data_IF_109654004788
#
_entry.id   IF_109654004788
#
_cell.length_a   1.000
_cell.length_b   1.000
_cell.length_c   1.000
_cell.angle_alpha   90.00
_cell.angle_beta   90.00
_cell.angle_gamma   90.00
#
_symmetry.space_group_name_H-M   'P 1'
#
loop_
_entity.id
_entity.type
_entity.pdbx_description
1 polymer ?
#
# COMPACT_ATOMS: atom_id res chain seq x y z
N UNK A 1 -20.88 -8.52 19.26
CA UNK A 1 -20.51 -9.76 19.18
C UNK A 1 -19.66 -10.00 17.83
N UNK A 2 -18.76 -10.64 18.30
CA UNK A 2 -17.43 -10.83 17.35
C UNK A 2 -17.53 -12.03 16.64
N UNK A 3 -18.08 -11.60 14.68
CA UNK A 3 -18.50 -12.66 14.07
C UNK A 3 -17.14 -13.74 13.63
N UNK A 4 -16.61 -13.84 14.60
CA UNK A 4 -15.51 -14.85 13.89
C UNK A 4 -15.27 -15.29 15.44
N UNK A 5 -14.35 -16.77 14.99
CA UNK A 5 -13.74 -17.72 15.97
C UNK A 5 -12.49 -17.21 16.23
N UNK A 6 -11.52 -17.31 17.22
CA UNK A 6 -10.45 -17.05 18.34
C UNK A 6 -9.57 -17.55 16.87
N UNK A 7 -9.66 -19.06 16.30
CA UNK A 7 -8.71 -19.44 15.22
C UNK A 7 -9.04 -18.59 13.62
N UNK A 8 -9.82 -18.02 13.37
CA UNK A 8 -10.14 -17.09 11.87
C UNK A 8 -9.67 -15.77 12.23
N UNK A 9 -9.49 -15.16 13.37
CA UNK A 9 -8.73 -14.14 14.11
C UNK A 9 -7.40 -14.22 13.75
N UNK A 10 -7.08 -15.55 14.21
CA UNK A 10 -5.67 -15.61 13.77
C UNK A 10 -5.43 -16.06 12.41
N UNK A 11 -5.80 -16.24 11.90
CA UNK A 11 -5.44 -16.58 10.31
C UNK A 11 -5.72 -14.91 9.89
N UNK A 12 -6.88 -14.08 10.01
CA UNK A 12 -6.89 -12.73 9.47
C UNK A 12 -5.83 -11.98 10.08
N UNK A 13 -5.12 -12.03 10.96
CA UNK A 13 -4.17 -11.66 11.89
C UNK A 13 -2.70 -11.94 11.02
N UNK A 14 -2.58 -13.37 10.62
CA UNK A 14 -1.60 -13.72 9.74
C UNK A 14 -1.52 -13.32 8.57
N UNK A 15 -2.73 -13.18 7.63
CA UNK A 15 -2.98 -13.05 6.74
C UNK A 15 -2.48 -11.42 6.49
N UNK A 16 -2.89 -10.33 7.45
CA UNK A 16 -2.82 -8.76 7.38
C UNK A 16 -1.29 -8.75 7.65
N UNK A 17 -0.47 -9.53 8.61
CA UNK A 17 0.65 -9.45 8.43
C UNK A 17 1.46 -9.76 7.34
N UNK A 18 1.63 -10.64 6.92
CA UNK A 18 2.19 -11.20 5.71
C UNK A 18 1.40 -9.97 4.56
N UNK A 19 0.10 -9.28 4.63
CA UNK A 19 0.10 -8.07 3.34
C UNK A 19 1.18 -7.22 3.64
N UNK A 20 1.33 -6.87 5.24
CA UNK A 20 2.10 -6.00 5.53
C UNK A 20 3.23 -5.98 5.14
N UNK A 21 3.67 -7.42 4.85
CA UNK A 21 5.35 -8.12 4.83
C UNK A 21 5.54 -7.60 3.14
N UNK A 22 4.47 -8.08 2.15
CA UNK A 22 4.66 -7.73 1.05
C UNK A 22 4.48 -6.28 0.57
N UNK A 23 4.40 -5.41 1.01
CA UNK A 23 5.02 -4.22 0.57
C UNK A 23 6.03 -3.79 0.61
N UNK A 24 6.62 -4.43 -1.08
CA UNK A 24 8.31 -4.12 -0.83
C UNK A 24 7.90 -3.03 -2.23
N UNK A 25 8.49 -1.98 -2.35
CA UNK A 25 8.53 -1.30 -3.37
C UNK A 25 8.48 -1.61 -4.88
N UNK A 26 7.96 -0.90 -5.96
CA UNK A 26 7.82 -1.90 -7.11
C UNK A 26 6.65 -2.89 -7.28
N UNK A 27 6.24 -3.54 -6.00
CA UNK A 27 5.19 -4.31 -6.17
C UNK A 27 4.08 -4.03 -6.34
N UNK A 28 3.27 -5.00 -7.77
CA UNK A 28 1.87 -4.56 -7.42
C UNK A 28 0.83 -4.71 -6.42
N UNK A 29 -0.32 -3.91 -6.45
CA UNK A 29 -1.34 -4.11 -5.13
C UNK A 29 -1.90 -5.55 -5.28
N UNK A 30 -1.13 -6.43 -5.75
CA UNK A 30 -1.63 -8.17 -6.24
C UNK A 30 -2.18 -8.86 -4.77
N UNK A 31 -3.51 -8.69 -3.84
CA UNK A 31 -3.94 -9.06 -2.85
C UNK A 31 -3.67 -8.37 -1.47
N UNK A 32 -3.92 -6.58 -1.78
CA UNK A 32 -4.28 -5.68 -1.17
C UNK A 32 -5.04 -4.92 -1.85
N UNK A 33 -5.63 -3.78 -0.96
CA UNK A 33 -6.21 -2.40 -1.12
C UNK A 33 -5.85 -1.48 -0.87
N UNK A 34 -6.23 -0.36 -1.10
CA UNK A 34 -5.60 0.59 -1.09
C UNK A 34 -6.00 1.44 0.94
N UNK A 35 -7.33 0.92 0.86
CA UNK A 35 -7.71 0.60 1.99
C UNK A 35 -7.08 -0.04 3.34
N UNK A 36 -6.05 -1.05 3.20
CA UNK A 36 -5.20 -1.44 4.06
C UNK A 36 -3.89 -0.99 4.24
N UNK A 37 -3.36 0.02 3.23
CA UNK A 37 -2.12 1.43 3.09
C UNK A 37 -3.21 2.26 4.29
N UNK A 38 -4.26 2.38 4.11
CA UNK A 38 -4.59 3.55 5.39
C UNK A 38 -4.65 3.46 6.74
N UNK A 39 -3.40 4.47 7.13
CA UNK A 39 -2.81 4.14 8.35
C UNK A 39 -4.39 5.10 9.56
N UNK A 40 -5.08 4.14 10.56
CA UNK A 40 -6.20 4.29 11.00
C UNK A 40 -5.72 5.08 12.24
N UNK A 41 -5.25 5.69 12.69
CA UNK A 41 -4.54 6.81 13.77
C UNK A 41 -5.15 8.07 13.25
N UNK A 42 -5.05 8.11 11.90
CA UNK A 42 -5.43 9.47 11.33
C UNK A 42 -6.58 10.02 11.16
N UNK A 43 -7.56 11.03 11.39
CA UNK A 43 -9.12 11.27 11.05
C UNK A 43 -8.91 11.17 9.63
N UNK A 44 -8.33 11.60 8.93
CA UNK A 44 -7.87 11.83 7.74
C UNK A 44 -6.62 10.77 6.79
N UNK A 45 -7.12 9.85 6.17
CA UNK A 45 -5.79 9.33 5.28
C UNK A 45 -5.79 9.05 4.01
N UNK A 46 -4.55 8.88 3.08
CA UNK A 46 -5.35 8.99 1.76
C UNK A 46 -4.25 8.22 0.99
N UNK A 47 -4.60 7.01 0.05
CA UNK A 47 -4.04 5.85 -0.77
C UNK A 47 -3.04 6.96 -1.81
N UNK A 48 -2.49 6.95 -2.49
CA UNK A 48 -2.35 6.73 -3.87
C UNK A 48 -1.78 5.65 -4.49
N UNK A 49 -2.13 5.59 -5.23
CA UNK A 49 -1.72 4.32 -6.47
C UNK A 49 -1.25 4.63 -7.79
N UNK A 50 -0.14 4.56 -8.60
CA UNK A 50 0.05 4.67 -9.76
C UNK A 50 0.81 3.57 -10.43
N UNK A 51 -0.02 3.97 -11.96
CA UNK A 51 0.56 2.20 -12.61
C UNK A 51 1.44 3.05 -13.49
N UNK A 52 2.14 2.26 -14.05
CA UNK A 52 3.30 3.16 -15.21
C UNK A 52 2.20 2.29 -16.63
N UNK A 53 2.27 2.87 -17.66
CA UNK A 53 1.51 2.39 -18.75
C UNK A 53 2.41 3.08 -19.83
N UNK A 54 3.64 3.17 -19.79
CA UNK A 54 5.08 3.70 -20.29
C UNK A 54 6.17 2.78 -20.59
N UNK A 55 6.93 2.66 -22.00
CA UNK A 55 7.47 1.95 -21.99
C UNK A 55 8.99 2.32 -20.97
N UNK A 56 8.81 3.31 -20.77
CA UNK A 56 10.11 4.19 -19.97
C UNK A 56 10.01 3.82 -18.27
N UNK A 57 11.00 3.22 -17.58
CA UNK A 57 10.94 3.63 -15.83
C UNK A 57 10.83 4.69 -15.53
N UNK A 58 9.45 4.96 -14.61
CA UNK A 58 9.54 5.94 -13.80
C UNK A 58 10.79 6.17 -12.88
N UNK A 59 11.34 6.45 -12.60
CA UNK A 59 12.69 7.42 -11.72
C UNK A 59 12.61 8.04 -11.05
N UNK A 60 12.76 7.88 -9.52
CA UNK A 60 12.76 8.77 -8.68
C UNK A 60 11.83 9.60 -8.49
N UNK A 61 10.50 8.68 -8.86
CA UNK A 61 9.22 9.86 -7.97
C UNK A 61 8.92 10.51 -6.90
N UNK A 62 8.32 11.49 -6.72
CA UNK A 62 8.23 12.34 -5.58
C UNK A 62 6.85 12.58 -5.23
N UNK A 63 6.76 13.40 -3.72
CA UNK A 63 5.26 13.25 -3.36
C UNK A 63 5.41 14.51 -3.10
N UNK A 64 4.76 15.86 -2.90
CA UNK A 64 5.41 16.93 -2.50
C UNK A 64 3.77 17.00 -1.84
N UNK A 65 3.84 16.88 -0.33
CA UNK A 65 2.58 17.69 0.51
C UNK A 65 2.82 19.02 0.98
N UNK A 66 1.67 19.62 1.19
CA UNK A 66 1.42 21.22 1.33
C UNK A 66 1.26 20.81 3.15
N UNK A 67 0.86 20.20 3.63
CA UNK A 67 0.13 19.57 5.16
C UNK A 67 0.17 18.00 5.06
N UNK A 68 0.99 17.56 6.29
CA UNK A 68 0.40 16.20 6.81
C UNK A 68 1.47 15.34 7.02
N UNK A 69 1.56 14.01 6.47
CA UNK A 69 2.70 13.30 6.77
C UNK A 69 2.82 12.10 5.71
N UNK A 70 3.64 11.79 5.38
CA UNK A 70 4.26 10.57 3.99
C UNK A 70 4.38 9.09 5.02
N UNK A 71 3.63 8.02 4.69
CA UNK A 71 3.88 7.13 5.55
C UNK A 71 5.29 6.45 4.87
N UNK A 72 5.58 6.07 3.49
CA UNK A 72 5.92 5.65 2.61
C UNK A 72 6.57 6.22 1.66
N UNK A 73 8.26 6.54 1.10
CA UNK A 73 8.60 7.31 0.06
C UNK A 73 7.75 6.53 -1.42
N UNK A 74 7.98 7.40 -2.62
CA UNK A 74 7.80 6.52 -3.48
C UNK A 74 8.54 5.82 -4.35
N UNK A 75 8.56 4.39 -4.46
CA UNK A 75 9.52 3.88 -5.24
C UNK A 75 9.77 3.75 -6.63
N UNK A 76 10.40 3.63 -7.20
CA UNK A 76 10.90 3.44 -8.90
C UNK A 76 9.54 2.66 -9.42
N UNK A 77 9.06 3.20 -10.72
CA UNK A 77 7.98 2.30 -11.41
C UNK A 77 8.25 1.97 -12.24
N UNK A 78 8.44 0.46 -12.48
CA UNK A 78 8.67 -0.16 -14.17
C UNK A 78 8.02 -0.15 -15.22
N UNK A 79 8.05 -0.36 -16.28
CA UNK A 79 6.95 -0.78 -16.82
C UNK A 79 6.01 -1.63 -16.79
N UNK A 80 4.53 -1.44 -17.27
CA UNK A 80 3.65 -1.97 -16.51
C UNK A 80 3.75 -2.53 -15.19
N UNK A 81 4.46 -1.66 -14.06
CA UNK A 81 4.24 -2.14 -12.78
C UNK A 81 3.38 -0.93 -12.39
N UNK A 82 2.68 -1.16 -11.27
CA UNK A 82 1.98 -0.24 -10.26
C UNK A 82 3.42 -0.35 -9.26
N UNK A 83 2.94 1.02 -8.27
CA UNK A 83 2.72 1.15 -7.42
C UNK A 83 1.96 1.90 -6.37
N UNK A 84 2.06 1.75 -5.03
CA UNK A 84 1.42 2.51 -4.03
C UNK A 84 1.63 2.61 -2.85
N UNK A 85 1.05 3.97 -1.85
CA UNK A 85 1.65 4.11 -0.95
C UNK A 85 0.50 4.48 0.01
#
# INVERSE_FOLDING_TARGET
TTFFNTSEQAGITAIVSAAAGAVSAGSSLTGTTLSNLMNPNFKISCGIEVENWSKFPLIQPAVRIFAGALSTPPGNILPSKKEAM
#
